data_IF_450511035856
#
_entry.id   IF_450511035856
#
_cell.length_a   1.000
_cell.length_b   1.000
_cell.length_c   1.000
_cell.angle_alpha   90.00
_cell.angle_beta   90.00
_cell.angle_gamma   90.00
#
_symmetry.space_group_name_H-M   'P 1'
#
loop_
_entity.id
_entity.type
_entity.pdbx_description
1 polymer ?
#
# COMPACT_ATOMS: atom_id res chain seq x y z
N UNK A 1 -78.20 -16.56 5.64
CA UNK A 1 -77.18 -16.71 5.05
C UNK A 1 -75.75 -16.61 5.73
N UNK A 2 -75.20 -17.95 5.18
CA UNK A 2 -73.49 -18.01 5.90
C UNK A 2 -72.92 -17.77 5.46
N UNK A 3 -71.40 -18.02 6.48
CA UNK A 3 -70.04 -17.59 5.80
C UNK A 3 -69.31 -16.94 5.84
N UNK A 4 -68.18 -16.69 6.52
CA UNK A 4 -67.23 -17.07 7.00
C UNK A 4 -66.10 -16.26 7.88
N UNK A 5 -65.51 -16.97 8.98
CA UNK A 5 -63.74 -17.37 9.47
C UNK A 5 -62.73 -17.22 8.36
N UNK A 6 -61.81 -16.76 9.27
CA UNK A 6 -59.92 -16.99 8.37
C UNK A 6 -59.56 -15.70 8.46
N UNK A 7 -58.91 -15.10 9.54
CA UNK A 7 -57.20 -15.44 9.82
C UNK A 7 -55.94 -14.37 9.20
N UNK A 8 -55.29 -14.18 10.08
CA UNK A 8 -54.04 -12.99 9.93
C UNK A 8 -53.00 -13.37 8.57
N UNK A 9 -52.53 -12.02 8.46
CA UNK A 9 -51.45 -12.60 7.73
C UNK A 9 -50.59 -11.29 7.59
N UNK A 10 -49.43 -10.88 8.18
CA UNK A 10 -47.83 -11.24 8.10
C UNK A 10 -47.82 -10.45 6.71
N UNK A 11 -46.62 -8.85 6.75
CA UNK A 11 -46.25 -8.74 5.72
C UNK A 11 -44.60 -8.89 5.41
N UNK A 12 -44.34 -9.50 5.27
CA UNK A 12 -42.46 -9.49 4.99
C UNK A 12 -42.33 -9.05 3.66
N UNK A 13 -41.77 -8.12 3.34
CA UNK A 13 -41.42 -7.10 2.36
C UNK A 13 -40.07 -8.41 2.12
N UNK A 14 -39.67 -8.72 1.10
CA UNK A 14 -38.59 -9.60 -0.25
C UNK A 14 -37.73 -8.70 -0.13
N UNK A 15 -36.61 -10.40 0.41
CA UNK A 15 -35.44 -9.90 0.13
C UNK A 15 -34.78 -9.33 -1.28
N UNK A 16 -34.03 -8.72 -1.70
CA UNK A 16 -33.10 -8.39 -2.94
C UNK A 16 -32.17 -9.15 -2.86
N UNK A 17 -31.81 -9.95 -3.59
CA UNK A 17 -30.31 -10.76 -3.80
C UNK A 17 -29.65 -10.11 -4.32
N UNK A 18 -28.59 -9.01 -3.85
CA UNK A 18 -28.13 -7.97 -4.55
C UNK A 18 -26.82 -9.09 -4.97
N UNK A 19 -26.62 -9.12 -6.34
CA UNK A 19 -25.02 -10.35 -6.61
C UNK A 19 -23.48 -9.29 -6.01
N UNK A 20 -23.18 -10.23 -5.30
CA UNK A 20 -21.84 -9.79 -4.96
C UNK A 20 -20.69 -9.79 -6.02
N UNK A 21 -20.40 -8.28 -6.43
CA UNK A 21 -19.54 -8.10 -6.99
C UNK A 21 -18.47 -8.55 -6.87
N UNK A 22 -17.64 -10.00 -7.17
CA UNK A 22 -16.51 -10.08 -6.62
C UNK A 22 -15.43 -9.62 -5.61
N UNK A 23 -15.56 -9.88 -4.16
CA UNK A 23 -14.93 -9.34 -3.42
C UNK A 23 -13.21 -9.40 -3.64
N UNK A 24 -12.77 -10.53 -4.46
CA UNK A 24 -11.41 -10.64 -5.11
C UNK A 24 -10.85 -9.59 -5.96
N UNK A 25 -11.97 -8.95 -6.53
CA UNK A 25 -10.92 -8.03 -7.77
C UNK A 25 -11.14 -6.91 -7.36
N UNK A 26 -10.53 -6.46 -6.34
CA UNK A 26 -10.79 -5.05 -5.63
C UNK A 26 -9.80 -5.08 -4.15
N UNK A 27 -8.82 -5.73 -4.12
CA UNK A 27 -7.61 -5.61 -3.63
C UNK A 27 -6.89 -4.89 -3.37
N UNK A 28 -7.39 -3.17 -3.70
CA UNK A 28 -6.76 -1.84 -3.32
C UNK A 28 -6.21 -2.60 -1.85
N UNK A 29 -4.51 -1.90 -2.15
CA UNK A 29 -4.14 -2.13 -0.40
C UNK A 29 -4.45 -1.63 0.74
N UNK A 30 -4.51 -2.48 1.60
CA UNK A 30 -4.95 -1.73 2.44
C UNK A 30 -4.54 -0.92 3.33
N UNK A 31 -4.08 0.89 2.43
CA UNK A 31 -3.89 1.54 2.89
C UNK A 31 -4.81 2.32 4.25
N UNK A 32 -6.67 1.94 3.84
CA UNK A 32 -7.62 2.20 4.93
C UNK A 32 -6.90 2.28 6.35
N UNK A 33 -6.08 1.46 6.81
CA UNK A 33 -5.75 1.27 8.00
C UNK A 33 -4.71 1.94 8.43
N UNK A 34 -4.07 2.70 7.69
CA UNK A 34 -3.42 3.80 8.21
C UNK A 34 -3.60 4.81 7.70
N UNK A 35 -3.70 6.02 8.74
CA UNK A 35 -4.05 7.98 8.63
C UNK A 35 -3.16 8.00 7.46
N UNK A 36 -3.66 8.83 6.60
CA UNK A 36 -3.15 9.28 5.29
C UNK A 36 -2.21 10.31 6.06
N UNK A 37 -2.43 11.29 6.79
CA UNK A 37 -1.42 11.77 7.80
C UNK A 37 -0.40 11.79 8.17
N UNK A 38 -0.34 9.75 8.73
CA UNK A 38 1.21 9.47 9.08
C UNK A 38 1.71 8.56 8.27
N UNK A 39 1.39 9.21 6.74
CA UNK A 39 2.38 8.05 5.84
C UNK A 39 3.21 9.38 5.10
N UNK A 40 4.50 8.64 4.91
CA UNK A 40 5.09 9.26 4.02
C UNK A 40 5.09 8.57 2.57
N UNK A 41 4.65 9.68 1.51
CA UNK A 41 4.06 9.49 0.26
C UNK A 41 5.59 9.50 -0.20
N UNK A 42 5.54 8.59 -1.33
CA UNK A 42 6.53 9.02 -2.51
C UNK A 42 6.30 8.86 -3.85
N UNK A 43 6.26 9.85 -4.55
CA UNK A 43 5.93 9.52 -6.04
C UNK A 43 7.11 10.66 -7.20
N UNK A 44 7.04 9.78 -8.02
CA UNK A 44 8.07 11.32 -9.06
C UNK A 44 6.83 11.80 -9.87
N UNK A 45 5.43 12.21 -9.81
CA UNK A 45 4.50 13.53 -10.63
C UNK A 45 4.73 13.96 -9.77
N UNK A 46 5.25 14.39 -8.71
CA UNK A 46 5.02 15.26 -7.74
C UNK A 46 3.89 15.67 -6.67
N UNK A 47 3.06 14.61 -6.96
CA UNK A 47 1.62 14.28 -5.83
C UNK A 47 2.44 13.75 -4.47
N UNK A 48 3.70 13.34 -4.10
CA UNK A 48 3.49 12.91 -3.07
C UNK A 48 4.09 14.07 -2.13
N UNK A 49 4.87 13.14 -1.16
CA UNK A 49 5.86 14.30 0.29
C UNK A 49 7.31 14.21 -0.59
N UNK A 50 7.49 13.53 -0.99
CA UNK A 50 8.95 13.23 -1.86
C UNK A 50 9.04 12.82 -2.70
N UNK A 51 9.95 13.14 -3.75
CA UNK A 51 10.46 12.57 -4.92
C UNK A 51 10.89 11.18 -5.19
N UNK A 52 11.60 10.77 -3.85
CA UNK A 52 12.80 9.91 -4.15
C UNK A 52 12.52 9.09 -2.61
N UNK A 53 12.85 7.37 -3.00
CA UNK A 53 12.54 6.95 -1.86
C UNK A 53 13.92 7.12 -0.62
N UNK A 54 14.99 7.21 -0.76
CA UNK A 54 15.93 7.51 -0.07
C UNK A 54 15.85 9.09 0.92
N UNK A 55 15.02 9.97 -0.01
CA UNK A 55 14.74 10.87 1.21
C UNK A 55 13.51 10.75 2.26
N UNK A 56 12.58 10.16 1.64
CA UNK A 56 11.84 9.36 2.69
C UNK A 56 12.15 8.52 3.65
N UNK A 57 12.82 7.74 3.25
CA UNK A 57 14.08 7.29 4.42
C UNK A 57 15.09 8.26 5.10
N UNK A 58 15.68 8.79 5.04
CA UNK A 58 16.60 10.12 5.64
C UNK A 58 15.63 10.68 6.13
N UNK A 59 13.95 11.07 5.90
CA UNK A 59 13.29 12.28 6.80
C UNK A 59 12.71 10.99 8.00
N UNK A 60 12.24 9.35 7.67
CA UNK A 60 12.12 8.86 8.94
C UNK A 60 12.62 8.70 10.12
N UNK A 61 12.20 9.01 11.07
CA UNK A 61 12.84 9.21 12.75
C UNK A 61 14.03 7.87 12.98
N UNK A 62 14.79 8.22 13.01
CA UNK A 62 15.91 7.16 14.15
C UNK A 62 15.78 6.63 15.39
N UNK A 63 16.31 5.34 15.56
CA UNK A 63 15.48 4.03 16.23
C UNK A 63 14.39 4.57 16.99
N UNK A 64 13.61 4.54 15.93
CA UNK A 64 11.92 4.97 16.02
C UNK A 64 11.35 3.54 16.84
N UNK A 65 10.54 3.09 17.92
CA UNK A 65 10.10 2.24 18.37
C UNK A 65 8.38 2.09 17.40
N UNK A 66 8.08 3.23 16.98
CA UNK A 66 6.76 3.18 15.78
C UNK A 66 7.31 3.13 14.92
N UNK A 67 5.87 2.43 14.08
CA UNK A 67 6.29 2.12 12.74
C UNK A 67 6.38 3.15 11.92
N UNK A 68 7.06 3.48 10.79
CA UNK A 68 6.98 4.23 9.59
C UNK A 68 6.39 3.34 8.47
N UNK A 69 5.55 4.50 7.95
CA UNK A 69 5.18 3.53 6.22
C UNK A 69 5.35 4.60 5.55
N UNK A 70 6.34 4.03 4.26
CA UNK A 70 6.72 4.82 3.46
C UNK A 70 5.72 4.28 2.50
N UNK A 71 4.84 5.01 1.76
CA UNK A 71 3.95 4.70 0.40
C UNK A 71 4.64 5.00 -0.76
N UNK A 72 4.94 3.88 -1.59
CA UNK A 72 5.92 4.39 -2.96
C UNK A 72 4.82 4.47 -4.33
N UNK A 73 4.21 5.11 -4.63
CA UNK A 73 3.49 5.39 -5.81
C UNK A 73 3.40 4.61 -7.04
N UNK A 74 3.40 4.09 -8.08
CA UNK A 74 3.65 3.85 -9.23
C UNK A 74 4.69 4.29 -9.60
N UNK A 75 5.32 3.98 -10.20
CA UNK A 75 6.43 4.43 -11.46
C UNK A 75 7.55 3.76 -11.16
N UNK A 76 8.69 4.05 -11.92
CA UNK A 76 9.97 3.72 -11.91
C UNK A 76 10.83 4.61 -11.24
N UNK A 77 11.66 4.15 -9.85
CA UNK A 77 12.74 4.59 -8.63
C UNK A 77 14.01 4.38 -9.96
N UNK A 78 14.56 4.60 -10.29
CA UNK A 78 16.15 4.77 -10.76
C UNK A 78 16.92 5.21 -9.24
N UNK A 79 17.25 4.24 -8.25
CA UNK A 79 17.76 4.55 -7.04
C UNK A 79 18.42 3.23 -6.50
N UNK A 80 19.93 3.70 -5.91
CA UNK A 80 20.14 2.36 -4.86
C UNK A 80 20.29 2.89 -3.54
N UNK A 81 18.71 2.29 -3.25
CA UNK A 81 18.27 2.79 -1.83
C UNK A 81 19.09 1.78 -0.49
N UNK A 82 19.36 2.53 0.48
CA UNK A 82 20.23 1.92 1.79
C UNK A 82 19.16 2.51 2.62
N UNK A 83 19.28 1.91 3.43
CA UNK A 83 18.46 1.43 4.88
C UNK A 83 19.28 1.61 6.15
N UNK A 84 19.65 2.29 6.93
CA UNK A 84 20.78 2.03 7.87
C UNK A 84 20.29 1.79 9.10
N UNK A 85 21.01 0.73 9.74
CA UNK A 85 20.70 -0.04 10.84
C UNK A 85 19.80 0.64 11.92
N UNK A 86 20.29 2.06 11.98
CA UNK A 86 19.21 2.77 12.85
C UNK A 86 17.63 3.53 12.70
N UNK A 87 17.56 3.10 10.83
CA UNK A 87 16.21 3.44 10.85
C UNK A 87 15.38 2.24 10.71
N UNK A 88 14.86 2.07 12.12
CA UNK A 88 14.05 0.80 12.58
C UNK A 88 12.93 1.04 12.47
N UNK A 89 11.82 0.01 12.04
CA UNK A 89 10.91 0.09 12.19
C UNK A 89 10.23 0.30 10.81
N UNK A 90 11.01 0.60 9.72
CA UNK A 90 10.40 1.30 8.28
C UNK A 90 9.62 -0.06 7.70
N UNK A 91 8.42 0.28 6.99
CA UNK A 91 7.53 -0.36 6.24
C UNK A 91 7.52 0.26 4.87
N UNK A 92 7.51 -0.34 3.53
CA UNK A 92 7.43 -0.12 2.48
C UNK A 92 6.43 -0.49 1.65
N UNK A 93 5.13 -0.13 1.30
CA UNK A 93 4.30 -0.25 0.78
C UNK A 93 4.17 0.23 -0.44
N UNK A 94 4.53 -0.88 -1.90
CA UNK A 94 4.33 -0.10 -3.61
C UNK A 94 2.57 0.11 -4.33
N UNK A 95 2.58 0.44 -5.27
CA UNK A 95 1.05 0.34 -5.03
C UNK A 95 0.85 -0.98 -6.50
N UNK A 96 2.12 -2.05 -6.39
CA UNK A 96 1.54 -3.16 -6.95
C UNK A 96 3.16 -3.58 -7.56
N UNK A 97 2.98 -4.65 -7.29
CA UNK A 97 4.42 -5.44 -7.66
C UNK A 97 4.59 -5.00 -9.18
N UNK A 98 4.00 -4.87 -10.36
CA UNK A 98 3.42 -4.77 -11.45
C UNK A 98 3.91 -3.42 -11.97
N UNK A 99 3.25 -2.07 -11.15
CA UNK A 99 3.15 -1.14 -11.04
C UNK A 99 4.58 -0.43 -10.39
N UNK A 100 5.15 -0.71 -9.09
CA UNK A 100 6.09 -0.26 -8.46
C UNK A 100 7.23 -0.89 -8.55
N UNK A 101 8.47 -0.28 -9.34
CA UNK A 101 9.45 -0.65 -9.82
C UNK A 101 10.89 -0.07 -9.22
N UNK A 102 11.84 -0.40 -8.19
CA UNK A 102 12.90 -0.02 -7.73
C UNK A 102 14.41 -0.60 -9.13
N UNK A 103 14.59 0.47 -9.62
CA UNK A 103 15.98 -0.25 -10.16
C UNK A 103 17.23 0.46 -9.95
N UNK A 104 18.52 -0.43 -10.46
CA UNK A 104 19.73 0.06 -9.84
C UNK A 104 20.65 -1.12 -10.82
N UNK A 105 21.49 -0.80 -11.57
CA UNK A 105 22.74 -1.03 -12.13
C UNK A 105 23.94 -1.43 -11.61
N UNK A 106 24.26 -1.37 -10.46
CA UNK A 106 25.71 -1.35 -9.83
C UNK A 106 25.76 -2.96 -10.34
N UNK A 107 27.00 -3.25 -10.51
CA UNK A 107 27.78 -4.57 -10.72
C UNK A 107 29.17 -4.89 -10.25
N UNK A 108 29.71 -5.79 -10.18
CA UNK A 108 31.02 -6.24 -9.91
C UNK A 108 32.07 -5.62 -11.01
N UNK A 109 31.65 -5.79 -12.31
CA UNK A 109 31.96 -5.63 -13.66
C UNK A 109 32.31 -4.29 -13.21
N UNK A 110 31.21 -3.21 -12.93
CA UNK A 110 31.51 -2.10 -12.96
C UNK A 110 32.57 -1.63 -11.21
N UNK A 111 33.16 -2.44 -10.63
CA UNK A 111 34.09 -1.85 -9.45
C UNK A 111 32.91 -1.96 -8.16
N UNK A 112 31.86 -2.19 -8.32
CA UNK A 112 30.94 -2.73 -7.25
C UNK A 112 31.22 -3.74 -6.09
N UNK A 113 31.45 -3.82 -5.43
CA UNK A 113 31.34 -5.41 -4.66
C UNK A 113 30.11 -5.61 -4.52
N UNK A 114 29.78 -7.41 -4.59
CA UNK A 114 28.17 -8.13 -4.52
C UNK A 114 27.84 -7.73 -3.51
N UNK A 115 28.39 -6.78 -2.16
CA UNK A 115 27.43 -6.63 -0.87
C UNK A 115 26.75 -5.27 -1.47
N UNK A 116 27.61 -4.29 -1.76
CA UNK A 116 26.77 -2.79 -2.06
C UNK A 116 26.46 -3.04 -3.93
N UNK A 117 26.06 -4.02 -4.64
CA UNK A 117 25.84 -4.00 -5.61
C UNK A 117 23.62 -3.89 -5.18
N UNK A 118 23.66 -4.36 -4.26
CA UNK A 118 22.31 -4.07 -4.18
C UNK A 118 21.60 -3.27 -4.52
N UNK A 119 20.26 -3.26 -5.16
CA UNK A 119 19.42 -2.22 -4.91
C UNK A 119 19.04 -1.54 -4.50
N UNK A 120 18.50 -2.67 -3.03
CA UNK A 120 17.81 -2.35 -1.74
C UNK A 120 17.62 -3.42 -0.78
#
# INVERSE_FOLDING_TARGET
MLSNHGTETSNQKGHKKNLVSSKWLSKSLDLDEYDPNELLVVATDGTGNFSTITDAINFAPNNSMIRTVIYVKEGIYDENVEIPSYKTNIVMLGDGSDATVISGNRSVVDGWTTFRSATL
#
